data_IF_080505398917
#
_entry.id   IF_080505398917
#
_cell.length_a   1.000
_cell.length_b   1.000
_cell.length_c   1.000
_cell.angle_alpha   90.00
_cell.angle_beta   90.00
_cell.angle_gamma   90.00
#
_symmetry.space_group_name_H-M   'P 1'
#
loop_
_entity.id
_entity.type
_entity.pdbx_description
1 polymer ?
#
# COMPACT_ATOMS: atom_id res chain seq x y z
N UNK A 1 12.63 11.53 -5.36
CA UNK A 1 11.45 10.81 -5.65
C UNK A 1 10.34 12.05 -6.13
N UNK A 2 10.39 13.18 -5.94
CA UNK A 2 9.02 14.28 -6.33
C UNK A 2 9.44 13.93 -7.81
N UNK A 3 10.81 13.86 -8.87
CA UNK A 3 10.89 14.21 -10.50
C UNK A 3 10.31 12.83 -10.85
N UNK A 4 10.13 11.47 -10.11
CA UNK A 4 9.60 10.26 -10.47
C UNK A 4 8.11 10.38 -10.75
N UNK A 5 7.57 11.07 -9.83
CA UNK A 5 6.01 11.52 -9.84
C UNK A 5 5.61 11.85 -10.92
N UNK A 6 6.15 12.94 -11.30
CA UNK A 6 5.74 13.91 -12.58
C UNK A 6 5.56 12.52 -13.56
N UNK A 7 6.88 11.85 -13.84
CA UNK A 7 6.75 10.79 -14.70
C UNK A 7 6.19 9.83 -14.62
N UNK A 8 6.04 9.10 -13.22
CA UNK A 8 4.84 7.85 -13.58
C UNK A 8 3.38 8.51 -12.82
N UNK A 9 2.87 9.41 -13.24
CA UNK A 9 1.33 9.98 -13.03
C UNK A 9 0.58 9.25 -11.96
N UNK A 10 1.52 9.33 -10.70
CA UNK A 10 0.78 8.16 -9.64
C UNK A 10 0.32 9.90 -8.94
N UNK A 11 -0.72 9.12 -7.59
CA UNK A 11 -1.85 10.13 -7.44
C UNK A 11 -1.24 10.24 -5.47
N UNK A 12 -0.66 8.87 -5.11
CA UNK A 12 -0.27 8.60 -4.04
C UNK A 12 0.73 8.21 -3.84
N UNK A 13 1.31 7.69 -3.04
CA UNK A 13 2.73 6.54 -2.62
C UNK A 13 2.48 6.06 -1.41
N UNK A 14 2.90 5.30 -1.19
CA UNK A 14 3.18 4.25 0.44
C UNK A 14 4.42 3.78 0.52
N UNK A 15 4.80 4.34 1.42
CA UNK A 15 5.92 4.27 2.27
C UNK A 15 6.22 3.44 2.89
N UNK A 16 6.67 2.43 3.08
CA UNK A 16 7.20 1.05 4.40
C UNK A 16 7.38 2.07 5.40
N UNK A 17 7.06 2.04 6.53
CA UNK A 17 7.42 3.18 7.33
C UNK A 17 8.08 1.89 8.67
N UNK A 18 7.82 1.24 9.01
CA UNK A 18 7.54 -0.73 9.22
C UNK A 18 7.84 -1.81 8.60
N UNK A 19 8.56 -2.63 8.67
CA UNK A 19 8.32 -3.99 8.21
C UNK A 19 8.93 -4.63 9.33
N UNK A 20 8.71 -6.41 8.97
CA UNK A 20 8.29 -7.66 9.94
C UNK A 20 9.76 -7.57 10.15
N UNK A 21 10.50 -6.85 10.31
CA UNK A 21 12.10 -6.99 11.23
C UNK A 21 12.30 -5.92 12.21
N UNK A 22 10.96 -5.22 12.18
CA UNK A 22 10.46 -4.19 13.25
C UNK A 22 11.38 -2.80 13.25
N UNK A 23 12.28 -2.45 12.14
CA UNK A 23 13.26 -1.28 12.49
C UNK A 23 12.24 -0.09 11.94
N UNK A 24 11.79 1.08 12.44
CA UNK A 24 11.05 2.26 12.58
C UNK A 24 11.97 3.13 11.15
N UNK A 25 11.75 3.63 10.78
CA UNK A 25 12.02 4.73 9.47
C UNK A 25 11.62 6.34 10.04
N UNK A 26 10.74 6.21 10.95
CA UNK A 26 10.21 7.61 11.57
C UNK A 26 10.74 7.49 13.09
N UNK A 27 10.71 8.66 13.89
CA UNK A 27 10.85 8.94 15.30
C UNK A 27 9.92 8.40 16.08
N UNK A 28 10.58 6.96 16.89
CA UNK A 28 9.62 6.80 17.56
C UNK A 28 9.22 7.08 19.01
N UNK A 29 10.05 8.08 19.46
CA UNK A 29 9.63 9.37 20.41
C UNK A 29 10.32 8.33 21.65
N UNK A 30 11.12 7.72 21.82
CA UNK A 30 11.43 6.43 22.67
C UNK A 30 10.81 5.64 22.81
N UNK A 31 9.67 5.16 22.03
CA UNK A 31 8.99 4.15 22.10
C UNK A 31 9.80 2.67 22.16
N UNK A 32 10.73 3.04 21.26
CA UNK A 32 12.27 1.72 21.12
C UNK A 32 13.37 2.67 20.40
N UNK A 33 14.94 1.99 20.53
CA UNK A 33 15.97 3.08 20.21
C UNK A 33 16.30 1.69 18.81
N UNK A 34 15.13 1.14 17.80
CA UNK A 34 15.75 -0.23 16.85
C UNK A 34 15.08 1.35 15.23
N UNK A 35 15.28 2.65 15.50
CA UNK A 35 15.11 3.44 14.44
C UNK A 35 15.91 4.18 13.43
N UNK A 36 15.62 4.84 12.89
CA UNK A 36 16.49 5.64 11.59
C UNK A 36 16.79 7.31 12.24
N UNK A 37 16.50 7.59 13.58
CA UNK A 37 16.74 8.91 14.29
C UNK A 37 17.59 8.32 14.80
N UNK A 38 17.57 7.18 15.83
CA UNK A 38 19.24 6.51 16.44
C UNK A 38 20.02 6.34 15.53
N UNK A 39 19.80 5.62 14.18
CA UNK A 39 20.71 4.84 13.55
C UNK A 39 21.68 5.85 12.76
N UNK A 40 21.20 6.60 11.91
CA UNK A 40 21.59 7.50 10.55
C UNK A 40 21.07 9.11 10.91
N UNK A 41 20.25 9.46 12.42
CA UNK A 41 20.39 10.76 12.83
C UNK A 41 19.16 11.93 11.47
N UNK A 42 17.98 10.85 11.12
CA UNK A 42 17.43 11.30 10.08
C UNK A 42 15.83 10.48 10.60
N UNK A 43 15.00 11.08 10.06
CA UNK A 43 13.69 10.49 10.09
C UNK A 43 13.03 11.04 8.74
N UNK A 44 12.93 9.51 7.94
CA UNK A 44 12.83 9.06 6.52
C UNK A 44 11.77 9.83 6.51
N UNK A 45 10.56 9.32 7.46
CA UNK A 45 8.96 9.44 6.95
C UNK A 45 8.93 11.14 7.02
N UNK A 46 9.50 11.60 7.88
CA UNK A 46 9.23 13.17 8.02
C UNK A 46 9.32 13.46 6.67
N UNK A 47 10.79 13.57 6.47
CA UNK A 47 11.33 13.45 4.75
C UNK A 47 10.56 13.31 3.35
N UNK A 48 10.02 11.90 3.69
CA UNK A 48 9.17 11.41 2.70
C UNK A 48 7.90 12.41 2.59
N UNK A 49 7.39 12.65 3.92
CA UNK A 49 6.17 13.37 4.07
C UNK A 49 6.05 14.97 3.15
N UNK A 50 7.50 15.65 4.09
CA UNK A 50 7.60 16.78 3.28
C UNK A 50 7.89 16.92 1.32
N UNK A 51 8.48 15.74 1.05
CA UNK A 51 8.98 15.24 -0.06
C UNK A 51 7.02 15.59 -0.82
N UNK A 52 6.66 14.42 -0.18
CA UNK A 52 5.07 14.48 -0.70
C UNK A 52 3.91 15.71 -0.97
N UNK A 53 4.09 16.07 0.08
CA UNK A 53 3.48 17.43 0.13
C UNK A 53 3.58 18.81 -0.78
N UNK A 54 5.49 18.94 -0.95
CA UNK A 54 6.08 19.56 -1.79
C UNK A 54 5.58 19.40 -3.34
N UNK A 55 5.41 18.18 -3.53
CA UNK A 55 5.01 17.36 -4.58
C UNK A 55 3.34 17.27 -5.66
N UNK A 56 2.80 17.29 -4.01
CA UNK A 56 1.29 17.44 -4.06
C UNK A 56 0.82 15.75 -4.34
N UNK A 57 1.63 15.54 -3.81
CA UNK A 57 1.05 13.21 -3.76
C UNK A 57 0.50 13.08 -2.02
N UNK A 58 -0.41 12.37 -2.11
CA UNK A 58 -0.84 11.98 -1.03
C UNK A 58 0.37 10.99 -0.39
N UNK A 59 0.81 11.66 0.80
CA UNK A 59 1.58 10.30 1.33
C UNK A 59 0.65 8.89 2.18
N UNK A 60 1.06 7.93 1.70
CA UNK A 60 0.05 6.63 2.74
C UNK A 60 1.57 5.52 3.43
N UNK A 61 0.93 5.35 4.28
CA UNK A 61 2.05 4.59 5.28
C UNK A 61 1.68 3.16 5.24
N UNK A 62 2.42 2.57 4.63
CA UNK A 62 2.59 0.68 4.79
C UNK A 62 3.27 0.86 6.43
N UNK A 63 2.58 -0.23 7.47
CA UNK A 63 3.13 -0.41 8.78
C UNK A 63 2.72 -1.92 8.91
N UNK A 64 3.69 -2.91 8.95
CA UNK A 64 3.54 -4.03 9.43
C UNK A 64 2.85 -4.10 10.97
N UNK A 65 1.89 -5.45 10.95
CA UNK A 65 1.11 -5.38 12.34
C UNK A 65 1.98 -6.54 13.35
N UNK A 66 2.89 -6.83 12.45
CA UNK A 66 3.78 -8.53 13.37
C UNK A 66 5.37 -7.67 13.54
N UNK A 67 6.10 -7.75 14.46
CA UNK A 67 6.94 -7.67 14.83
C UNK A 67 8.02 -8.65 15.20
N UNK A 68 9.21 -9.30 14.48
CA UNK A 68 10.31 -10.11 14.76
C UNK A 68 10.98 -9.59 15.96
N UNK A 69 11.62 -8.80 15.78
CA UNK A 69 12.47 -7.57 16.82
C UNK A 69 11.73 -7.71 18.24
N UNK A 70 10.22 -7.47 18.30
CA UNK A 70 10.23 -6.42 19.59
C UNK A 70 9.80 -8.07 20.21
N UNK A 71 10.04 -8.26 21.97
CA UNK A 71 10.03 -9.44 22.51
C UNK A 71 8.46 -9.89 22.80
N UNK A 72 8.07 -8.51 22.78
CA UNK A 72 6.23 -8.56 23.38
C UNK A 72 5.63 -9.72 22.66
N UNK A 73 5.65 -9.21 20.88
CA UNK A 73 5.35 -10.34 20.17
C UNK A 73 5.27 -11.66 20.21
N UNK A 74 6.16 -12.19 21.11
CA UNK A 74 6.11 -13.64 20.93
C UNK A 74 5.80 -14.01 22.61
N UNK A 75 6.11 -12.98 23.39
CA UNK A 75 6.05 -13.51 25.35
C UNK A 75 4.57 -13.17 25.45
N UNK A 76 4.07 -12.12 25.09
CA UNK A 76 3.31 -11.23 25.59
C UNK A 76 2.54 -10.55 24.46
N UNK A 77 1.46 -10.78 23.69
CA UNK A 77 0.64 -10.55 22.73
C UNK A 77 -0.07 -9.43 23.14
N UNK A 78 -0.66 -9.29 24.14
CA UNK A 78 -1.59 -8.14 24.59
C UNK A 78 -0.33 -6.91 25.21
N UNK A 79 0.50 -6.98 25.39
CA UNK A 79 1.70 -6.19 25.65
C UNK A 79 1.78 -5.68 24.53
N UNK A 80 2.06 -6.51 23.48
CA UNK A 80 2.35 -6.04 21.94
C UNK A 80 1.78 -5.50 21.31
N UNK A 81 0.37 -5.20 21.69
CA UNK A 81 -0.71 -4.77 21.16
C UNK A 81 -0.91 -3.56 21.22
N UNK A 82 -0.40 -3.21 22.95
CA UNK A 82 -0.27 -1.28 22.94
C UNK A 82 0.58 -1.16 23.10
N UNK A 83 2.40 -1.98 22.58
CA UNK A 83 2.81 -1.36 21.54
C UNK A 83 3.01 -0.68 20.13
N UNK A 84 2.45 -1.54 19.62
CA UNK A 84 1.71 -1.67 18.35
C UNK A 84 0.37 -0.31 17.72
N UNK A 85 -0.25 0.01 18.99
CA UNK A 85 -1.07 0.73 18.65
C UNK A 85 -0.38 2.09 19.08
N UNK A 86 0.66 2.44 20.04
CA UNK A 86 1.35 3.36 20.68
C UNK A 86 2.42 3.94 19.20
N UNK A 87 3.15 2.92 18.48
CA UNK A 87 3.65 3.21 17.15
C UNK A 87 2.55 4.02 16.21
N UNK A 88 1.00 3.43 16.37
CA UNK A 88 0.13 4.21 15.01
C UNK A 88 -0.20 5.34 15.61
N UNK A 89 -0.39 5.56 16.58
CA UNK A 89 -0.21 6.95 17.52
C UNK A 89 0.60 7.73 16.87
N UNK A 90 1.68 7.58 17.11
CA UNK A 90 3.01 8.46 16.55
C UNK A 90 2.93 8.57 15.63
N UNK A 91 2.77 7.77 13.99
CA UNK A 91 2.39 8.21 12.78
C UNK A 91 1.22 9.00 12.98
N UNK A 92 -0.18 8.91 13.62
CA UNK A 92 -1.00 9.95 13.45
C UNK A 92 -0.59 11.10 14.02
N UNK A 93 0.00 11.36 14.75
CA UNK A 93 0.26 12.94 15.55
C UNK A 93 1.22 13.22 14.93
N UNK A 94 2.42 12.61 14.06
CA UNK A 94 3.57 13.53 14.20
C UNK A 94 3.73 13.76 12.19
N UNK A 95 2.83 13.33 11.68
CA UNK A 95 3.42 13.71 10.06
C UNK A 95 2.23 14.69 9.83
N UNK A 96 1.56 15.06 10.15
CA UNK A 96 0.47 15.83 9.55
C UNK A 96 -0.70 15.08 8.90
N UNK A 97 -1.60 15.22 8.00
CA UNK A 97 -2.54 15.00 7.45
C UNK A 97 -1.86 13.75 6.60
N UNK A 98 -2.15 12.48 6.41
CA UNK A 98 -1.85 11.51 5.37
C UNK A 98 -3.02 10.80 4.99
N UNK A 99 -2.72 10.32 3.76
CA UNK A 99 -3.82 9.60 2.92
C UNK A 99 -4.30 7.81 3.40
N UNK A 100 -3.70 7.71 3.89
CA UNK A 100 -3.87 5.78 4.84
C UNK A 100 -2.91 5.12 4.91
N UNK A 101 -3.34 4.28 6.03
CA UNK A 101 -2.76 3.11 6.70
C UNK A 101 -2.46 2.34 5.35
N UNK A 102 -1.52 1.30 5.22
CA UNK A 102 -1.96 -0.17 4.79
C UNK A 102 -0.37 -0.66 5.66
N UNK A 103 -2.19 -1.73 6.16
CA UNK A 103 -1.08 -2.93 6.94
C UNK A 103 -1.04 -4.32 6.81
N UNK A 104 0.25 -5.06 7.15
CA UNK A 104 0.08 -6.56 7.15
C UNK A 104 0.33 -7.02 7.89
N UNK A 105 0.84 -8.78 8.28
CA UNK A 105 1.36 -9.08 8.73
C UNK A 105 0.13 -10.30 9.82
N UNK A 106 -1.20 -10.02 9.69
CA UNK A 106 -2.39 -10.70 10.68
C UNK A 106 -1.83 -12.39 10.36
N UNK A 107 -1.93 -12.93 9.06
CA UNK A 107 -1.52 -14.42 8.48
C UNK A 107 0.10 -14.98 9.63
N UNK A 108 0.82 -14.10 10.48
CA UNK A 108 1.44 -14.81 11.22
C UNK A 108 0.69 -15.52 12.45
N UNK A 109 -0.15 -14.34 13.27
CA UNK A 109 -0.85 -15.41 14.03
C UNK A 109 -2.48 -15.13 13.52
N UNK A 110 -2.91 -15.79 12.79
CA UNK A 110 -4.27 -15.78 12.31
C UNK A 110 -4.99 -16.60 13.15
N UNK A 111 -4.82 -16.80 14.72
CA UNK A 111 -5.97 -17.11 15.50
C UNK A 111 -6.03 -16.26 16.71
N UNK A 112 -5.03 -15.56 16.95
CA UNK A 112 -5.07 -14.30 17.86
C UNK A 112 -5.84 -13.11 17.61
N UNK A 113 -6.15 -13.03 18.94
CA UNK A 113 -7.02 -11.59 18.94
C UNK A 113 -6.13 -10.29 18.90
N UNK A 114 -6.28 -9.59 17.18
CA UNK A 114 -5.65 -8.13 17.15
C UNK A 114 -6.14 -7.13 17.83
N UNK A 115 -7.39 -6.72 18.14
CA UNK A 115 -7.58 -5.85 18.86
C UNK A 115 -7.69 -4.80 17.59
N UNK A 116 -8.59 -4.57 16.55
CA UNK A 116 -8.53 -4.22 15.21
C UNK A 116 -9.77 -3.20 15.42
N UNK A 117 -10.68 -3.23 16.51
CA UNK A 117 -11.86 -1.92 17.00
C UNK A 117 -10.96 -1.44 17.25
N UNK A 118 -10.00 -1.40 18.41
CA UNK A 118 -9.02 -0.75 19.23
C UNK A 118 -8.32 0.04 18.32
N UNK A 119 -7.43 -0.61 17.46
CA UNK A 119 -6.51 0.15 16.42
C UNK A 119 -7.38 0.91 15.35
N UNK A 120 -8.49 0.74 14.80
CA UNK A 120 -9.05 1.15 14.24
C UNK A 120 -9.21 2.77 14.72
N UNK A 121 -10.40 2.76 15.92
CA UNK A 121 -10.47 3.68 16.23
C UNK A 121 -9.45 4.57 16.79
N UNK A 122 -8.45 4.24 16.99
CA UNK A 122 -7.55 4.92 17.32
C UNK A 122 -6.75 5.71 16.10
N UNK A 123 -6.88 5.00 14.87
CA UNK A 123 -6.60 5.91 14.19
C UNK A 123 -7.54 6.81 13.48
N UNK A 124 -8.95 6.43 13.39
CA UNK A 124 -9.85 7.33 13.36
C UNK A 124 -10.14 8.47 14.56
N UNK A 125 -9.76 8.75 14.89
CA UNK A 125 -9.55 9.65 16.72
C UNK A 125 -8.84 10.49 16.48
N UNK A 126 -7.57 10.61 15.35
CA UNK A 126 -6.68 11.18 14.62
C UNK A 126 -6.39 11.70 13.76
N UNK A 127 -7.33 11.13 13.23
CA UNK A 127 -7.17 10.77 11.13
C UNK A 127 -8.65 10.45 10.93
N UNK A 128 -9.55 11.15 11.24
CA UNK A 128 -11.12 10.70 10.67
C UNK A 128 -11.03 10.14 9.19
N UNK A 129 -10.68 11.00 8.43
CA UNK A 129 -10.31 10.62 7.22
C UNK A 129 -9.56 9.65 6.01
N UNK A 130 -8.44 9.35 6.66
CA UNK A 130 -8.25 8.22 6.51
C UNK A 130 -7.99 6.84 6.19
N UNK A 131 -7.64 6.26 4.94
CA UNK A 131 -7.86 5.11 4.92
C UNK A 131 -7.38 4.04 5.38
N UNK A 132 -7.96 3.07 6.07
CA UNK A 132 -7.69 1.86 6.70
C UNK A 132 -7.58 0.65 5.78
N UNK A 133 -6.43 -0.38 5.09
CA UNK A 133 -6.52 -1.05 4.49
C UNK A 133 -5.59 -2.34 5.28
N UNK A 134 -6.08 -3.20 5.12
CA UNK A 134 -5.12 -4.46 5.74
C UNK A 134 -5.15 -5.73 4.69
N UNK A 135 -3.94 -6.03 4.32
CA UNK A 135 -3.90 -6.97 3.45
C UNK A 135 -4.19 -8.45 4.04
N UNK A 136 -5.37 -8.23 3.76
CA UNK A 136 -6.25 -10.01 3.92
C UNK A 136 -6.13 -10.14 2.75
N UNK A 137 -5.59 -9.95 1.43
CA UNK A 137 -5.65 -10.43 0.13
C UNK A 137 -4.63 -11.60 -0.04
N UNK A 138 -3.80 -11.68 1.22
CA UNK A 138 -2.82 -13.03 1.08
C UNK A 138 -3.56 -14.24 1.13
N UNK A 139 -4.55 -14.56 2.19
CA UNK A 139 -5.37 -15.41 2.55
C UNK A 139 -6.86 -15.48 1.99
N UNK A 140 -7.24 -14.80 2.35
CA UNK A 140 -8.72 -14.34 1.81
C UNK A 140 -8.93 -13.18 0.80
N UNK A 141 -8.16 -13.23 -0.94
CA UNK A 141 -8.61 -12.39 -1.42
C UNK A 141 -9.96 -11.38 -2.16
N UNK A 142 -10.12 -10.25 -1.63
CA UNK A 142 -11.52 -9.79 -2.02
C UNK A 142 -12.52 -10.05 -0.73
N UNK A 143 -11.99 -10.30 0.55
CA UNK A 143 -12.66 -10.22 1.73
C UNK A 143 -12.30 -8.79 2.21
N UNK A 144 -13.31 -8.59 3.07
CA UNK A 144 -13.30 -7.08 3.73
C UNK A 144 -12.71 -7.56 4.76
N UNK A 145 -12.52 -8.63 5.98
CA UNK A 145 -12.23 -8.90 6.89
C UNK A 145 -12.58 -8.41 7.91
N UNK A 146 -12.73 -6.67 8.57
CA UNK A 146 -13.01 -6.01 9.17
C UNK A 146 -14.38 -4.45 8.61
N UNK A 147 -15.09 -4.41 9.16
CA UNK A 147 -16.33 -3.20 8.27
C UNK A 147 -15.62 -1.98 8.77
N UNK A 148 -14.39 -1.43 9.34
CA UNK A 148 -13.83 -0.41 9.32
C UNK A 148 -13.19 -0.21 8.51
N UNK A 149 -12.57 -0.99 7.44
CA UNK A 149 -11.32 -0.84 5.84
C UNK A 149 -12.42 -0.71 5.20
N UNK A 150 -11.36 0.39 4.49
CA UNK A 150 -11.94 1.34 3.12
C UNK A 150 -11.55 0.57 1.81
N UNK A 151 -10.43 -0.92 2.13
CA UNK A 151 -10.42 -1.40 0.68
C UNK A 151 -9.92 -2.75 0.87
N UNK A 152 -10.56 -3.44 0.20
CA UNK A 152 -9.67 -4.81 -0.08
C UNK A 152 -8.53 -5.23 -0.58
N UNK A 153 -7.94 -6.12 -0.64
CA UNK A 153 -6.36 -6.29 -1.46
C UNK A 153 -6.46 -7.31 -2.20
N UNK A 154 -5.98 -7.87 -3.25
CA UNK A 154 -5.16 -8.62 -4.29
C UNK A 154 -3.56 -8.65 -4.43
N UNK A 155 -3.34 -9.43 -3.53
CA UNK A 155 -1.83 -9.28 -3.72
C UNK A 155 -1.54 -10.28 -4.84
N UNK A 156 -0.14 -9.80 -5.54
CA UNK A 156 0.39 -10.67 -6.52
C UNK A 156 -1.36 -11.35 -7.61
N UNK A 157 -2.27 -11.36 -7.67
CA UNK A 157 -3.59 -11.58 -8.10
C UNK A 157 -4.32 -10.67 -8.63
N UNK A 158 -5.00 -11.42 -9.79
CA UNK A 158 -6.20 -10.83 -10.70
C UNK A 158 -7.25 -10.31 -9.75
N UNK A 159 -7.48 -8.90 -9.78
CA UNK A 159 -9.11 -8.24 -9.06
C UNK A 159 -10.20 -8.93 -9.07
N UNK A 160 -11.28 -9.60 -8.77
CA UNK A 160 -12.21 -9.92 -9.42
C UNK A 160 -14.05 -9.10 -8.56
N UNK A 161 -15.08 -9.07 -9.23
CA UNK A 161 -15.57 -8.30 -8.16
C UNK A 161 -15.96 -8.86 -6.85
N UNK A 162 -15.87 -7.54 -6.10
CA UNK A 162 -16.37 -7.80 -4.67
C UNK A 162 -17.76 -7.76 -4.72
N UNK A 163 -18.42 -8.48 -3.64
CA UNK A 163 -19.63 -8.57 -2.95
C UNK A 163 -19.76 -7.32 -2.40
N UNK A 164 -20.53 -6.30 -2.15
CA UNK A 164 -20.79 -5.35 -1.22
C UNK A 164 -21.75 -4.78 -0.70
N UNK A 165 -22.88 -5.89 -0.91
CA UNK A 165 -24.80 -5.91 -0.70
C UNK A 165 -24.60 -5.72 0.80
N UNK A 166 -23.61 -6.17 1.91
CA UNK A 166 -23.65 -5.90 3.32
C UNK A 166 -22.73 -4.88 3.76
N UNK A 167 -22.41 -4.22 2.86
CA UNK A 167 -21.21 -2.83 3.45
C UNK A 167 -21.92 -1.76 3.70
N UNK A 168 -21.67 -1.07 4.58
CA UNK A 168 -22.67 0.40 5.21
C UNK A 168 -21.82 1.74 4.73
N UNK A 169 -20.48 1.37 3.71
CA UNK A 169 -19.94 2.15 3.34
C UNK A 169 -19.35 1.90 1.59
N UNK A 170 -18.94 2.88 1.02
CA UNK A 170 -17.87 2.36 -0.44
C UNK A 170 -16.71 2.27 0.17
N UNK A 171 -16.36 0.75 -0.32
CA UNK A 171 -15.01 -0.24 0.10
C UNK A 171 -14.50 -0.04 -1.82
N UNK A 172 -13.51 0.40 -1.37
CA UNK A 172 -12.49 0.84 -2.56
C UNK A 172 -11.46 -1.05 -2.76
N UNK A 173 -11.03 -1.32 -4.08
CA UNK A 173 -10.05 -2.29 -4.11
C UNK A 173 -8.57 -2.03 -4.80
N UNK A 174 -7.93 -2.85 -4.28
CA UNK A 174 -6.22 -2.48 -4.77
C UNK A 174 -5.80 -3.95 -5.40
N UNK A 175 -5.02 -3.98 -6.26
CA UNK A 175 -3.93 -4.91 -6.59
C UNK A 175 -2.42 -4.66 -6.06
N UNK A 176 -1.92 -5.30 -5.36
CA UNK A 176 -0.80 -4.98 -5.25
C UNK A 176 0.52 -6.03 -6.02
N UNK A 177 1.20 -5.20 -6.69
CA UNK A 177 2.45 -5.61 -7.69
C UNK A 177 3.73 -5.50 -8.05
N UNK A 178 4.83 -6.46 -7.63
CA UNK A 178 5.88 -6.01 -7.73
C UNK A 178 6.65 -5.89 -9.34
N UNK A 179 7.56 -5.03 -9.18
CA UNK A 179 8.14 -5.48 -10.86
C UNK A 179 9.61 -6.62 -10.78
N UNK A 180 10.01 -6.88 -9.92
CA UNK A 180 11.04 -8.22 -9.66
C UNK A 180 10.24 -9.04 -8.92
N UNK A 181 11.00 -10.29 -8.77
CA UNK A 181 10.59 -11.01 -7.74
C UNK A 181 10.34 -10.66 -5.61
N UNK A 182 11.05 -9.53 -5.66
CA UNK A 182 11.25 -9.33 -4.49
C UNK A 182 10.59 -8.09 -4.21
N UNK A 183 9.61 -7.46 -2.94
CA UNK A 183 9.08 -6.62 -3.12
C UNK A 183 10.56 -5.29 -2.17
N UNK A 184 11.32 -5.26 -1.94
CA UNK A 184 12.19 -4.72 -1.54
C UNK A 184 13.07 -5.15 -2.48
N UNK A 185 14.58 -3.77 -2.42
CA UNK A 185 15.69 -3.91 -3.32
C UNK A 185 16.55 -5.39 -3.21
N UNK A 186 16.91 -6.11 -3.89
CA UNK A 186 17.75 -7.16 -3.78
C UNK A 186 18.80 -7.40 -4.88
N UNK A 187 19.77 -6.71 -5.19
CA UNK A 187 21.22 -6.52 -5.85
C UNK A 187 21.21 -7.48 -7.10
N UNK A 188 20.65 -9.12 -6.82
CA UNK A 188 20.79 -10.07 -8.13
C UNK A 188 19.27 -10.26 -8.52
N UNK A 189 18.41 -9.47 -7.99
CA UNK A 189 16.88 -9.91 -8.71
C UNK A 189 17.30 -8.97 -9.97
N UNK A 190 17.28 -9.83 -11.01
CA UNK A 190 16.88 -9.25 -12.12
C UNK A 190 15.99 -9.87 -12.97
N UNK A 191 14.80 -10.76 -12.07
CA UNK A 191 13.36 -11.28 -13.18
C UNK A 191 12.27 -10.01 -12.85
N UNK A 192 12.54 -9.54 -13.89
CA UNK A 192 11.61 -8.30 -14.03
C UNK A 192 10.41 -8.79 -14.78
N UNK A 193 9.29 -8.34 -14.37
CA UNK A 193 8.08 -8.24 -15.24
C UNK A 193 8.53 -7.62 -16.91
N UNK A 194 7.78 -7.86 -17.66
CA UNK A 194 7.51 -7.44 -18.50
C UNK A 194 6.56 -5.67 -18.85
N UNK A 195 6.93 -5.01 -19.51
CA UNK A 195 5.85 -3.94 -19.27
C UNK A 195 4.74 -4.43 -19.92
N UNK A 196 4.79 -5.05 -21.31
CA UNK A 196 3.52 -5.33 -21.49
C UNK A 196 2.00 -6.42 -20.41
N UNK A 197 3.21 -6.78 -19.26
CA UNK A 197 2.61 -7.63 -18.09
C UNK A 197 1.92 -6.42 -17.10
N UNK A 198 2.76 -5.49 -17.18
CA UNK A 198 2.48 -4.29 -16.38
C UNK A 198 1.18 -3.69 -16.90
N UNK A 199 1.73 -2.97 -17.91
CA UNK A 199 0.15 -2.74 -18.85
C UNK A 199 -1.24 -3.14 -18.68
N UNK A 200 -0.91 -4.67 -18.75
CA UNK A 200 -2.47 -5.52 -19.02
C UNK A 200 -2.77 -5.32 -17.17
N UNK A 201 -2.37 -5.84 -16.14
CA UNK A 201 -2.14 -5.78 -15.02
C UNK A 201 -3.09 -4.43 -14.33
N UNK A 202 -2.67 -3.53 -14.98
CA UNK A 202 -3.27 -2.01 -15.00
C UNK A 202 -4.88 -2.13 -15.50
N UNK A 203 -4.63 -2.67 -16.60
CA UNK A 203 -5.94 -2.27 -17.50
C UNK A 203 -6.86 -3.32 -16.94
N UNK A 204 -6.31 -4.42 -16.14
CA UNK A 204 -7.57 -5.68 -15.88
C UNK A 204 -7.90 -4.72 -14.13
N UNK A 205 -7.19 -4.14 -13.52
CA UNK A 205 -7.29 -3.32 -12.45
C UNK A 205 -8.55 -2.29 -12.51
N UNK A 206 -8.57 -1.97 -13.75
CA UNK A 206 -9.32 -0.68 -13.72
C UNK A 206 -10.86 -1.95 -14.50
N UNK A 207 -10.70 -3.20 -15.63
CA UNK A 207 -11.94 -3.75 -15.58
C UNK A 207 -12.85 -3.70 -14.15
N UNK A 208 -12.01 -4.07 -13.25
CA UNK A 208 -12.65 -4.21 -11.73
C UNK A 208 -12.75 -3.11 -10.76
N UNK A 209 -12.59 -2.35 -11.13
CA UNK A 209 -12.74 -0.74 -10.50
C UNK A 209 -11.74 -0.95 -9.19
N UNK A 210 -10.70 -1.57 -9.46
CA UNK A 210 -9.28 -1.49 -8.62
C UNK A 210 -8.67 -0.96 -8.87
N UNK A 211 -7.71 -0.49 -7.65
CA UNK A 211 -6.58 0.11 -7.92
C UNK A 211 -5.55 -0.39 -8.34
N UNK A 212 -4.45 -0.17 -9.14
CA UNK A 212 -2.72 -0.73 -9.00
C UNK A 212 -1.91 -0.24 -8.33
N UNK A 213 -1.48 -0.70 -7.41
CA UNK A 213 0.04 -0.59 -6.52
C UNK A 213 1.21 -0.92 -7.21
N UNK A 214 1.64 -0.37 -7.65
CA UNK A 214 2.89 -0.55 -8.51
C UNK A 214 4.28 -0.69 -7.23
N UNK A 215 5.20 -2.11 -6.71
CA UNK A 215 5.84 -1.35 -6.05
C UNK A 215 7.45 -1.28 -6.99
N UNK A 216 8.15 -0.76 -6.21
CA UNK A 216 10.02 -0.72 -6.47
C UNK A 216 10.84 -0.42 -5.03
N UNK A 217 11.57 -1.25 -5.05
CA UNK A 217 12.12 -1.38 -3.84
C UNK A 217 13.19 -0.15 -4.30
N UNK A 218 13.64 0.18 -3.30
CA UNK A 218 14.64 1.69 -2.82
C UNK A 218 16.00 1.07 -2.94
N UNK A 219 16.95 1.15 -3.09
CA UNK A 219 18.67 1.16 -2.71
C UNK A 219 18.40 1.74 -1.57
N UNK A 220 19.71 0.97 -0.48
CA UNK A 220 19.78 1.53 0.76
C UNK A 220 19.80 3.43 1.17
N UNK A 221 20.79 3.90 -0.76
CA UNK A 221 20.72 5.28 -0.48
C UNK A 221 19.66 5.68 -1.02
N UNK A 222 18.38 5.68 -1.06
CA UNK A 222 16.71 5.95 -1.35
C UNK A 222 16.74 6.32 -2.91
N UNK A 223 17.45 5.51 -3.73
CA UNK A 223 17.94 5.59 -5.23
C UNK A 223 17.35 4.44 -5.52
N UNK A 224 16.37 4.64 -6.64
CA UNK A 224 15.81 3.56 -7.56
C UNK A 224 16.49 3.21 -8.78
N UNK A 225 16.67 1.56 -9.54
CA UNK A 225 17.45 1.21 -10.30
C UNK A 225 17.10 2.02 -11.65
N UNK A 226 18.07 2.18 -12.56
CA UNK A 226 17.61 2.96 -14.07
C UNK A 226 16.79 1.64 -14.67
N UNK A 227 16.20 0.62 -14.02
CA UNK A 227 14.71 -0.23 -15.21
C UNK A 227 13.80 0.36 -14.22
N UNK A 228 13.88 0.38 -12.75
CA UNK A 228 12.50 0.97 -12.33
C UNK A 228 12.18 2.51 -12.42
N UNK A 229 12.97 3.04 -12.79
CA UNK A 229 12.54 4.71 -13.35
C UNK A 229 12.21 4.39 -14.42
N UNK A 230 12.87 3.58 -15.69
CA UNK A 230 11.78 3.26 -16.61
C UNK A 230 10.93 3.13 -16.79
N UNK A 231 10.66 1.75 -16.26
CA UNK A 231 9.32 1.24 -15.99
C UNK A 231 8.36 1.71 -15.72
N UNK A 232 8.48 2.73 -14.29
CA UNK A 232 7.84 3.90 -14.09
C UNK A 232 7.28 5.19 -14.77
N UNK A 233 8.12 5.21 -15.68
CA UNK A 233 8.19 6.60 -16.55
C UNK A 233 6.91 6.05 -17.82
N UNK A 234 7.18 4.84 -18.14
CA UNK A 234 6.25 4.40 -19.10
C UNK A 234 5.34 4.20 -18.82
N UNK A 235 4.82 3.60 -17.87
CA UNK A 235 3.55 3.23 -16.95
C UNK A 235 2.65 4.55 -17.07
N UNK A 236 3.65 5.67 -16.66
CA UNK A 236 3.27 6.93 -16.31
C UNK A 236 2.54 7.71 -18.11
N UNK A 237 3.47 7.29 -18.53
CA UNK A 237 2.86 7.93 -20.06
C UNK A 237 2.19 7.29 -20.89
N UNK A 238 1.65 5.85 -20.58
CA UNK A 238 0.79 4.89 -20.96
C UNK A 238 -0.21 5.74 -20.06
N UNK A 239 -0.53 5.53 -19.01
CA UNK A 239 -1.16 6.19 -18.22
C UNK A 239 -2.10 7.22 -18.73
N UNK A 240 -1.11 8.71 -18.98
CA UNK A 240 -1.54 9.44 -19.32
C UNK A 240 -2.17 9.88 -20.68
N UNK A 241 -1.60 9.00 -21.41
CA UNK A 241 -2.39 8.91 -22.80
C UNK A 241 -3.75 8.31 -22.97
N UNK A 242 -4.10 7.33 -21.96
CA UNK A 242 -5.17 6.70 -22.25
C UNK A 242 -6.48 7.26 -20.51
N UNK A 243 -5.63 8.89 -19.84
CA UNK A 243 -6.42 9.30 -18.93
C UNK A 243 -7.75 8.84 -18.84
N UNK A 244 -8.15 9.31 -20.20
CA UNK A 244 -10.09 9.64 -20.64
C UNK A 244 -10.49 8.22 -20.25
N UNK A 245 -9.70 6.99 -20.69
CA UNK A 245 -10.29 5.65 -20.49
C UNK A 245 -10.14 5.22 -19.17
N UNK A 246 -9.21 5.38 -18.31
CA UNK A 246 -8.45 5.05 -17.23
C UNK A 246 -9.77 5.99 -15.87
N UNK A 247 -10.38 6.76 -16.07
CA UNK A 247 -10.81 7.40 -15.28
C UNK A 247 -12.22 7.85 -15.50
N UNK A 248 -12.32 8.07 -16.92
CA UNK A 248 -14.07 8.59 -17.07
C UNK A 248 -15.00 7.22 -17.11
N UNK A 249 -15.21 5.80 -18.02
CA UNK A 249 -16.14 5.16 -18.15
C UNK A 249 -15.82 4.36 -17.04
N UNK A 250 -17.19 3.64 -17.07
CA UNK A 250 -17.32 2.65 -16.41
C UNK A 250 -17.13 1.25 -17.13
N UNK A 251 -16.62 0.31 -16.46
CA UNK A 251 -16.54 -1.21 -16.94
C UNK A 251 -18.13 -1.42 -16.71
N UNK A 252 -17.93 -2.43 -18.08
CA UNK A 252 -19.45 -2.91 -18.30
C UNK A 252 -19.65 -4.64 -18.27
N UNK A 253 -20.78 -5.59 -17.63
CA UNK A 253 -20.71 -6.57 -17.10
C UNK A 253 -20.67 -7.42 -18.69
N UNK A 254 -20.28 -6.97 -20.10
CA UNK A 254 -20.73 -7.25 -21.08
C UNK A 254 -18.94 -8.24 -21.61
N UNK A 255 -19.27 -9.31 -22.07
CA UNK A 255 -18.24 -9.87 -22.39
C UNK A 255 -17.83 -10.32 -23.99
N UNK A 256 -16.39 -10.35 -24.04
CA UNK A 256 -16.52 -10.48 -25.63
C UNK A 256 -15.78 -11.89 -25.66
N UNK A 257 -16.59 -12.21 -26.46
CA UNK A 257 -16.51 -13.50 -26.76
C UNK A 257 -15.04 -14.10 -27.04
N UNK A 258 -14.01 -14.86 -27.36
CA UNK A 258 -12.86 -15.22 -27.21
C UNK A 258 -11.59 -14.30 -27.22
N UNK A 259 -12.05 -13.15 -26.26
CA UNK A 259 -11.06 -12.39 -26.18
C UNK A 259 -11.49 -12.44 -24.38
N UNK A 260 -10.96 -12.82 -23.79
CA UNK A 260 -11.00 -13.04 -21.84
C UNK A 260 -10.27 -11.97 -21.59
N UNK A 261 -9.32 -11.37 -21.78
CA UNK A 261 -8.71 -9.67 -21.25
C UNK A 261 -9.02 -8.45 -22.35
N UNK A 262 -10.22 -8.47 -23.17
CA UNK A 262 -10.93 -7.30 -23.36
C UNK A 262 -11.91 -6.74 -22.80
N UNK A 263 -12.20 -6.09 -22.12
CA UNK A 263 -13.51 -5.60 -21.91
C UNK A 263 -13.85 -4.31 -22.62
N UNK A 264 -15.49 -3.82 -22.27
CA UNK A 264 -15.92 -2.80 -23.01
C UNK A 264 -15.67 -1.48 -21.62
N UNK A 265 -16.20 -0.62 -21.66
CA UNK A 265 -16.03 0.85 -20.84
C UNK A 265 -17.21 1.70 -21.35
N UNK A 266 -17.96 1.96 -21.12
CA UNK A 266 -18.98 2.55 -21.59
C UNK A 266 -18.85 4.05 -20.51
N UNK A 267 -19.17 5.50 -21.20
CA UNK A 267 -19.03 6.75 -20.77
C UNK A 267 -20.85 6.95 -20.33
N UNK A 268 -20.88 7.03 -19.24
CA UNK A 268 -22.42 7.37 -18.50
C UNK A 268 -23.38 8.18 -19.79
#
# INVERSE_FOLDING_TARGET
MGKVRVRANCRYIVLTTRHHDGFSLYNTCGLNSYDAPHTCGRDIVKEFVDACNKHGIIPLFYHTLLDWHEESYKTDFKEYLKYLRKSIEILCKNYGKIGGFWFDGMWDNPNEDWEEDALYSLIRSYQPDTMIINNTGIQHRGELGHIELDSVTFERGRPQPINLECSPKYIASEMCETFASHWGYAENDFNFKSLGHLINSFAICRRYRSNFLFNVGPKADGSLRTIDKGALEILGQWSKMNDEALHIPEPTDIEIKDKPNNFILRNG
#
